data_IF_734363959044
#
_entry.id   IF_734363959044
#
_cell.length_a   1.000
_cell.length_b   1.000
_cell.length_c   1.000
_cell.angle_alpha   90.00
_cell.angle_beta   90.00
_cell.angle_gamma   90.00
#
_symmetry.space_group_name_H-M   'P 1'
#
loop_
_entity.id
_entity.type
_entity.pdbx_description
1 polymer ?
#
# COMPACT_ATOMS: atom_id res chain seq x y z
N UNK A 1 28.68 -63.35 -5.22
CA UNK A 1 29.13 -63.05 -3.77
C UNK A 1 29.99 -62.19 -4.38
N UNK A 2 30.25 -61.57 -3.10
CA UNK A 2 30.28 -59.38 -3.10
C UNK A 2 31.93 -59.31 -3.23
N UNK A 3 32.23 -58.34 -2.94
CA UNK A 3 33.10 -56.93 -2.48
C UNK A 3 33.29 -55.77 -3.04
N UNK A 4 32.72 -54.92 -2.47
CA UNK A 4 34.03 -53.95 -0.91
C UNK A 4 34.03 -52.87 -1.87
N UNK A 5 34.19 -52.07 -1.93
CA UNK A 5 34.83 -50.70 -1.63
C UNK A 5 34.21 -49.57 -0.55
N UNK A 6 34.63 -49.44 0.76
CA UNK A 6 35.83 -48.52 1.55
C UNK A 6 35.39 -46.87 1.56
N UNK A 7 34.87 -46.70 2.33
CA UNK A 7 35.57 -45.55 3.30
C UNK A 7 35.48 -44.18 2.68
N UNK A 8 34.67 -42.76 3.68
CA UNK A 8 34.63 -42.08 4.54
C UNK A 8 35.60 -41.33 4.31
N UNK A 9 34.57 -39.81 4.22
CA UNK A 9 35.11 -38.81 4.89
C UNK A 9 34.01 -37.85 5.51
N UNK A 10 34.19 -37.40 7.10
CA UNK A 10 34.15 -36.38 7.65
C UNK A 10 34.47 -35.15 7.37
N UNK A 11 33.65 -34.54 6.75
CA UNK A 11 34.13 -32.83 6.53
C UNK A 11 32.55 -31.82 7.04
N UNK A 12 32.94 -31.37 8.30
CA UNK A 12 33.22 -30.12 9.44
C UNK A 12 32.53 -29.02 8.73
N UNK A 13 31.74 -28.70 9.61
CA UNK A 13 31.40 -26.96 9.79
C UNK A 13 31.66 -26.11 8.51
N UNK A 14 30.35 -25.41 8.06
CA UNK A 14 29.94 -23.91 8.11
C UNK A 14 28.68 -23.55 8.77
N UNK A 15 29.01 -23.09 10.15
CA UNK A 15 28.16 -22.39 10.96
C UNK A 15 28.37 -21.05 10.34
N UNK A 16 27.05 -20.46 9.55
CA UNK A 16 27.06 -19.51 9.19
C UNK A 16 26.20 -18.54 10.01
N UNK A 17 26.32 -17.89 11.05
CA UNK A 17 24.95 -17.26 11.53
C UNK A 17 24.80 -16.06 10.54
N UNK A 18 23.75 -16.13 9.63
CA UNK A 18 23.08 -15.18 8.63
C UNK A 18 22.15 -14.11 10.20
N UNK A 19 22.77 -13.09 10.30
CA UNK A 19 22.51 -11.75 10.52
C UNK A 19 21.08 -11.70 10.65
N UNK A 20 20.32 -11.39 11.80
CA UNK A 20 19.34 -10.67 12.83
C UNK A 20 18.51 -10.12 11.53
N UNK A 21 17.23 -11.17 11.54
CA UNK A 21 16.12 -10.13 10.40
C UNK A 21 15.38 -9.10 11.25
N UNK A 22 16.15 -8.17 10.99
CA UNK A 22 15.62 -6.87 11.66
C UNK A 22 14.22 -7.01 10.55
N UNK A 23 13.17 -7.06 11.33
CA UNK A 23 11.67 -7.38 10.17
C UNK A 23 11.47 -5.85 9.80
N UNK A 24 11.60 -5.87 8.84
CA UNK A 24 10.82 -4.29 8.21
C UNK A 24 9.55 -4.59 7.91
N UNK A 25 8.95 -4.47 8.90
CA UNK A 25 7.85 -4.51 8.82
C UNK A 25 7.19 -3.54 7.74
N UNK A 26 6.70 -4.30 6.74
CA UNK A 26 6.12 -3.26 5.27
C UNK A 26 5.47 -1.93 5.95
N UNK A 27 5.88 -0.57 6.00
CA UNK A 27 5.78 0.63 6.14
C UNK A 27 4.26 0.84 5.17
N UNK A 28 3.09 0.52 5.59
CA UNK A 28 2.06 0.66 5.41
C UNK A 28 2.15 2.03 4.29
N UNK A 29 2.90 1.80 2.89
CA UNK A 29 2.28 3.28 2.31
C UNK A 29 1.12 4.18 2.39
N UNK A 30 0.71 4.95 2.63
CA UNK A 30 -0.14 6.11 2.69
C UNK A 30 -0.95 6.18 1.31
N UNK A 31 -0.75 5.40 0.60
CA UNK A 31 -0.95 5.37 -0.57
C UNK A 31 -2.10 4.50 -0.90
N UNK A 32 -3.41 4.92 -1.21
CA UNK A 32 -4.98 4.59 -1.49
C UNK A 32 -4.49 3.00 -2.16
N UNK A 33 -4.35 1.95 -1.77
CA UNK A 33 -4.33 0.93 -2.76
C UNK A 33 -5.70 0.78 -3.47
N UNK A 34 -6.08 0.84 -4.31
CA UNK A 34 -7.25 0.11 -5.58
C UNK A 34 -6.96 -1.03 -5.93
N UNK A 35 -8.00 -1.50 -5.92
CA UNK A 35 -8.01 -3.02 -6.58
C UNK A 35 -8.73 -3.30 -7.67
N UNK A 36 -7.77 -3.22 -9.20
CA UNK A 36 -8.51 -3.25 -10.29
C UNK A 36 -9.39 -4.75 -10.23
N UNK A 37 -10.62 -4.87 -10.89
CA UNK A 37 -11.80 -6.07 -11.37
C UNK A 37 -11.73 -5.80 -12.77
N UNK A 38 -11.71 -7.04 -13.56
CA UNK A 38 -12.26 -7.11 -15.08
C UNK A 38 -13.41 -6.37 -15.29
N UNK A 39 -13.77 -5.54 -16.36
CA UNK A 39 -14.92 -5.34 -16.77
C UNK A 39 -15.93 -6.65 -16.83
N UNK A 40 -16.98 -6.49 -16.43
CA UNK A 40 -18.16 -7.49 -16.69
C UNK A 40 -18.77 -7.76 -18.03
N UNK A 41 -17.77 -7.31 -19.27
CA UNK A 41 -18.03 -7.14 -20.59
C UNK A 41 -16.75 -6.64 -21.76
N UNK A 42 -16.57 -6.64 -22.83
CA UNK A 42 -15.93 -5.90 -23.65
C UNK A 42 -16.85 -5.35 -24.40
N UNK A 43 -15.72 -4.79 -25.29
CA UNK A 43 -16.69 -3.84 -26.26
C UNK A 43 -17.83 -4.27 -27.00
N UNK A 44 -17.61 -5.16 -27.35
CA UNK A 44 -18.37 -5.94 -28.32
C UNK A 44 -19.80 -6.84 -27.56
N UNK A 45 -19.66 -6.80 -25.98
CA UNK A 45 -20.43 -7.37 -24.93
C UNK A 45 -20.68 -8.61 -25.03
N UNK A 46 -19.26 -9.24 -24.90
CA UNK A 46 -19.17 -10.59 -24.72
C UNK A 46 -18.79 -10.75 -22.85
N UNK A 47 -19.81 -11.50 -22.31
CA UNK A 47 -19.37 -11.53 -20.91
C UNK A 47 -17.27 -11.74 -20.63
N UNK A 48 -17.37 -11.65 -19.17
CA UNK A 48 -16.16 -12.11 -18.85
C UNK A 48 -15.87 -13.08 -18.52
N UNK A 49 -14.64 -13.92 -19.13
CA UNK A 49 -14.31 -15.69 -18.82
C UNK A 49 -13.71 -15.99 -17.94
N UNK A 50 -12.48 -16.59 -17.75
CA UNK A 50 -11.95 -16.45 -16.89
C UNK A 50 -10.37 -15.40 -16.75
N UNK A 51 -10.10 -14.99 -15.06
CA UNK A 51 -9.58 -13.96 -14.98
C UNK A 51 -8.18 -14.28 -13.81
N UNK A 52 -7.43 -13.47 -14.14
CA UNK A 52 -5.63 -13.94 -13.29
C UNK A 52 -5.37 -12.93 -12.83
N UNK A 53 -4.76 -12.53 -12.03
CA UNK A 53 -4.00 -11.17 -11.38
C UNK A 53 -2.73 -11.95 -10.57
N UNK A 54 -1.50 -11.75 -11.57
CA UNK A 54 -0.02 -12.07 -11.50
C UNK A 54 0.76 -10.88 -11.95
N UNK A 55 1.85 -10.72 -11.09
CA UNK A 55 2.79 -9.95 -11.22
C UNK A 55 2.43 -8.91 -11.53
N UNK A 56 1.11 -7.98 -11.19
CA UNK A 56 0.62 -6.31 -11.16
C UNK A 56 -0.18 -6.61 -13.00
N UNK A 57 -0.33 -7.62 -13.14
CA UNK A 57 -0.92 -7.91 -14.75
C UNK A 57 -2.26 -8.22 -13.91
N UNK A 58 -3.61 -7.76 -14.52
CA UNK A 58 -4.99 -8.35 -14.49
C UNK A 58 -5.30 -8.93 -15.71
N UNK A 59 -5.37 -10.18 -16.33
CA UNK A 59 -5.97 -10.84 -17.36
C UNK A 59 -7.46 -11.06 -17.10
N UNK A 60 -8.08 -10.42 -17.91
CA UNK A 60 -9.80 -10.73 -18.61
C UNK A 60 -9.66 -11.38 -19.89
N UNK A 61 -9.94 -12.59 -19.58
CA UNK A 61 -10.83 -13.31 -20.92
C UNK A 61 -12.29 -12.92 -21.35
N UNK A 62 -12.51 -12.65 -22.45
CA UNK A 62 -13.67 -12.49 -23.50
C UNK A 62 -14.13 -13.90 -24.24
N UNK A 63 -14.09 -14.62 -24.04
CA UNK A 63 -14.84 -15.88 -24.99
C UNK A 63 -15.73 -15.16 -25.96
N UNK A 64 -15.68 -15.64 -27.29
CA UNK A 64 -16.86 -14.87 -28.10
C UNK A 64 -17.79 -16.03 -28.02
N UNK A 65 -17.66 -17.33 -27.78
CA UNK A 65 -17.98 -18.58 -27.96
C UNK A 65 -17.67 -19.19 -26.57
N UNK A 66 -18.87 -20.78 -26.53
CA UNK A 66 -18.43 -21.68 -24.81
C UNK A 66 -17.16 -22.59 -25.31
N UNK A 67 -16.12 -22.67 -24.49
CA UNK A 67 -15.44 -23.54 -24.40
C UNK A 67 -14.07 -23.14 -25.82
N UNK A 68 -14.05 -21.88 -25.93
CA UNK A 68 -12.81 -21.52 -26.62
C UNK A 68 -11.36 -20.90 -25.60
N UNK A 69 -10.68 -20.97 -26.24
CA UNK A 69 -9.75 -20.61 -25.34
C UNK A 69 -9.89 -19.23 -25.04
N UNK A 70 -8.89 -19.45 -23.60
CA UNK A 70 -9.21 -17.82 -22.72
C UNK A 70 -8.19 -16.79 -23.13
N UNK A 71 -6.99 -17.40 -24.05
CA UNK A 71 -5.97 -16.39 -24.40
C UNK A 71 -6.21 -16.50 -26.08
N UNK A 72 -7.31 -16.68 -26.64
CA UNK A 72 -7.81 -15.90 -27.75
C UNK A 72 -7.75 -14.25 -27.84
N UNK A 73 -9.18 -13.81 -26.89
CA UNK A 73 -9.97 -12.87 -26.89
C UNK A 73 -9.54 -12.40 -25.52
N UNK A 74 -8.64 -11.54 -25.14
CA UNK A 74 -8.12 -10.97 -23.74
C UNK A 74 -7.56 -9.71 -23.27
N UNK A 75 -8.02 -9.07 -22.75
CA UNK A 75 -7.29 -7.88 -22.27
C UNK A 75 -6.62 -7.94 -20.83
N UNK A 76 -5.02 -7.43 -20.77
CA UNK A 76 -4.22 -7.29 -19.77
C UNK A 76 -4.01 -5.89 -19.32
N UNK A 77 -4.69 -5.55 -17.76
CA UNK A 77 -4.84 -4.44 -17.30
C UNK A 77 -3.85 -4.48 -16.28
N UNK A 78 -3.37 -3.15 -15.50
CA UNK A 78 -2.62 -3.42 -14.25
C UNK A 78 -3.33 -3.21 -13.11
N UNK A 79 -3.17 -3.78 -12.31
CA UNK A 79 -3.85 -4.56 -10.94
C UNK A 79 -4.22 -3.50 -10.04
N UNK A 80 -2.97 -2.03 -9.92
CA UNK A 80 -3.72 -1.20 -9.09
C UNK A 80 -3.94 -0.46 -9.88
N UNK A 81 -3.71 0.45 -10.86
CA UNK A 81 -4.58 1.58 -11.70
C UNK A 81 -5.50 1.27 -12.71
N UNK A 82 -6.04 0.20 -12.76
CA UNK A 82 -7.00 -0.53 -13.91
C UNK A 82 -6.77 0.06 -15.55
N UNK A 83 -4.99 0.44 -15.53
CA UNK A 83 -4.86 0.64 -16.93
C UNK A 83 -4.97 -0.40 -17.48
N UNK A 84 -5.38 -0.36 -19.14
CA UNK A 84 -5.25 -1.10 -19.98
C UNK A 84 -3.50 -1.18 -20.21
N UNK A 85 -2.99 -2.32 -20.80
CA UNK A 85 -1.36 -2.81 -20.63
C UNK A 85 -1.51 -3.53 -21.95
N UNK A 86 -2.53 -4.74 -22.84
CA UNK A 86 -2.34 -5.12 -23.86
C UNK A 86 -3.54 -5.19 -24.00
N UNK A 87 -4.16 -4.77 -25.34
CA UNK A 87 -5.85 -5.74 -25.87
C UNK A 87 -5.05 -6.33 -27.11
N UNK A 88 -5.50 -7.60 -26.57
CA UNK A 88 -5.85 -8.72 -27.81
C UNK A 88 -6.84 -9.08 -27.66
N UNK A 89 -8.01 -8.28 -27.78
CA UNK A 89 -9.19 -8.43 -29.00
C UNK A 89 -9.78 -7.64 -29.38
N UNK A 90 -8.84 -7.34 -30.40
CA UNK A 90 -8.83 -6.44 -31.61
C UNK A 90 -9.87 -5.14 -31.64
N UNK A 91 -9.25 -3.84 -30.57
CA UNK A 91 -9.79 -3.10 -29.83
C UNK A 91 -11.26 -2.81 -29.40
N UNK A 92 -11.49 -4.05 -28.91
CA UNK A 92 -12.70 -4.24 -28.00
C UNK A 92 -12.22 -4.33 -26.59
N UNK A 93 -11.47 -4.27 -26.19
CA UNK A 93 -11.08 -4.31 -24.66
C UNK A 93 -11.63 -2.58 -24.12
N UNK A 94 -12.43 -2.65 -23.26
CA UNK A 94 -12.41 -1.22 -22.35
C UNK A 94 -10.90 -0.72 -21.99
N UNK A 95 -11.55 0.51 -21.87
CA UNK A 95 -10.43 1.59 -22.01
C UNK A 95 -9.53 1.49 -20.27
N UNK A 96 -10.54 1.00 -19.32
CA UNK A 96 -9.85 0.23 -18.28
C UNK A 96 -10.39 -0.37 -17.24
N UNK A 97 -9.56 -1.41 -16.13
CA UNK A 97 -10.98 -2.14 -15.71
C UNK A 97 -11.39 -1.43 -14.64
N UNK A 98 -12.52 -2.10 -13.82
CA UNK A 98 -13.40 -1.02 -12.84
C UNK A 98 -12.36 -1.62 -11.31
N UNK A 99 -12.53 -0.26 -11.08
CA UNK A 99 -11.80 0.21 -9.82
C UNK A 99 -12.33 0.15 -8.71
N UNK A 100 -12.46 -1.10 -7.97
CA UNK A 100 -13.40 -0.61 -6.33
C UNK A 100 -12.72 -0.03 -5.50
N UNK A 101 -13.55 1.18 -4.86
CA UNK A 101 -13.43 2.14 -3.99
C UNK A 101 -11.75 1.90 -3.13
N UNK A 102 -11.12 2.38 -4.07
CA UNK A 102 -9.69 2.52 -3.22
C UNK A 102 -9.81 3.14 -1.64
N UNK A 103 -9.16 2.14 -0.70
CA UNK A 103 -9.40 2.80 0.73
C UNK A 103 -9.02 4.52 0.95
N UNK A 104 -9.51 4.83 1.31
CA UNK A 104 -9.29 6.62 1.35
C UNK A 104 -7.95 6.55 2.22
N UNK A 105 -6.96 6.93 1.93
CA UNK A 105 -5.74 6.85 2.63
C UNK A 105 -6.06 7.41 4.04
N UNK A 106 -5.44 6.83 4.86
CA UNK A 106 -6.19 6.92 6.52
C UNK A 106 -5.65 8.46 6.84
N UNK A 107 -6.67 9.08 6.89
CA UNK A 107 -6.47 10.29 7.55
C UNK A 107 -5.70 9.95 8.89
N UNK A 108 -4.34 10.11 9.10
CA UNK A 108 -3.56 9.97 10.20
C UNK A 108 -4.33 11.27 10.79
N UNK A 109 -5.22 10.81 11.98
CA UNK A 109 -6.27 11.56 12.87
C UNK A 109 -5.04 12.86 13.69
N UNK A 110 -3.87 12.15 14.02
CA UNK A 110 -2.46 12.81 14.18
C UNK A 110 -1.97 14.05 13.65
N UNK A 111 -2.32 13.48 11.79
CA UNK A 111 -1.57 14.81 11.29
C UNK A 111 -2.98 16.04 10.94
N UNK A 112 -3.98 15.71 11.19
CA UNK A 112 -5.29 16.59 11.25
C UNK A 112 -4.90 17.36 12.15
N UNK A 113 -4.82 16.35 13.69
CA UNK A 113 -4.75 17.28 14.59
C UNK A 113 -3.44 18.67 15.11
N UNK A 114 -2.11 17.90 14.41
CA UNK A 114 -1.44 18.37 14.19
C UNK A 114 -1.31 19.76 13.61
N UNK A 115 -1.82 19.44 12.39
CA UNK A 115 -2.10 20.37 11.49
C UNK A 115 -2.96 21.72 11.70
N UNK A 116 -4.20 21.15 12.60
CA UNK A 116 -5.08 22.27 13.22
C UNK A 116 -4.15 23.17 14.67
N UNK A 117 -3.38 22.52 15.29
CA UNK A 117 -2.56 22.94 16.40
C UNK A 117 -1.40 23.53 15.81
N UNK A 118 -1.04 23.91 15.09
CA UNK A 118 -0.31 24.31 13.97
C UNK A 118 -1.37 25.88 13.70
N UNK A 119 -2.37 25.93 12.51
CA UNK A 119 -3.08 26.90 12.23
C UNK A 119 -3.50 27.72 14.08
N UNK A 120 -3.94 27.04 15.05
CA UNK A 120 -4.50 27.48 15.90
C UNK A 120 -3.01 28.49 16.42
N UNK A 121 -1.85 27.83 16.42
CA UNK A 121 -0.70 28.70 16.86
C UNK A 121 -0.11 30.05 15.83
N UNK A 122 -0.81 29.66 14.61
CA UNK A 122 -0.29 30.91 13.58
C UNK A 122 -1.30 32.05 14.03
N UNK A 123 -2.69 31.37 14.03
CA UNK A 123 -3.34 32.30 14.67
C UNK A 123 -3.42 33.49 15.96
N UNK A 124 -2.72 32.95 16.59
CA UNK A 124 -2.40 33.74 18.16
C UNK A 124 -2.02 35.02 17.63
N UNK A 125 -2.03 36.19 18.43
CA UNK A 125 -1.40 37.38 18.15
C UNK A 125 -0.30 37.31 18.92
N UNK A 126 0.69 37.33 18.21
CA UNK A 126 2.06 37.92 18.41
C UNK A 126 1.91 39.25 20.07
N UNK A 127 2.36 38.43 21.14
CA UNK A 127 2.10 39.12 21.89
C UNK A 127 3.52 39.93 22.13
N UNK A 128 3.49 40.71 22.31
CA UNK A 128 4.73 41.92 22.40
C UNK A 128 5.22 41.13 23.97
N UNK A 129 6.53 41.06 23.69
CA UNK A 129 7.70 40.86 24.97
C UNK A 129 7.18 40.70 26.30
N UNK A 130 6.48 42.22 26.44
CA UNK A 130 6.37 42.65 27.82
C UNK A 130 4.91 42.17 28.32
N UNK A 131 4.24 41.55 27.26
CA UNK A 131 2.89 41.32 28.15
C UNK A 131 2.81 39.63 28.41
N UNK A 132 4.18 38.76 27.52
CA UNK A 132 3.97 37.95 27.67
C UNK A 132 4.91 37.50 29.18
N UNK A 133 6.13 38.50 29.30
CA UNK A 133 6.79 38.25 30.45
C UNK A 133 5.74 38.11 31.70
N UNK A 134 4.56 39.42 31.61
CA UNK A 134 3.96 40.03 33.08
C UNK A 134 2.89 38.38 33.30
N UNK A 135 2.37 37.99 32.06
CA UNK A 135 2.04 36.97 32.42
C UNK A 135 2.43 35.74 32.92
N UNK A 136 4.05 35.40 32.59
CA UNK A 136 4.46 34.16 33.19
C UNK A 136 5.24 34.71 34.43
N UNK A 137 5.47 35.94 34.90
CA UNK A 137 5.40 36.29 36.29
C UNK A 137 4.49 36.27 37.53
N UNK A 138 3.57 36.65 37.16
CA UNK A 138 1.56 36.19 37.70
C UNK A 138 1.90 34.26 37.85
N UNK A 139 2.02 34.22 36.57
CA UNK A 139 2.06 32.76 36.78
C UNK A 139 3.35 31.67 37.80
N UNK A 140 4.04 32.39 37.95
CA UNK A 140 5.16 32.00 38.70
C UNK A 140 5.03 32.46 39.85
N UNK A 141 4.62 33.54 40.11
CA UNK A 141 4.52 33.86 41.52
C UNK A 141 3.10 32.75 42.36
N UNK A 142 2.12 32.41 41.95
CA UNK A 142 0.85 31.85 42.04
C UNK A 142 1.43 30.93 42.32
N UNK A 143 2.48 29.77 41.21
CA UNK A 143 2.86 28.48 42.01
C UNK A 143 3.87 28.58 43.15
N UNK A 144 5.15 29.58 43.56
CA UNK A 144 5.14 29.65 44.92
C UNK A 144 4.56 29.63 45.82
N UNK A 145 3.70 30.27 45.95
CA UNK A 145 2.20 30.51 46.87
C UNK A 145 1.80 29.54 47.25
N UNK A 146 1.45 28.37 46.05
CA UNK A 146 1.04 27.16 45.94
C UNK A 146 1.82 26.15 46.64
N UNK A 147 3.76 26.22 46.33
CA UNK A 147 4.33 25.21 46.41
C UNK A 147 4.56 25.51 48.20
N UNK A 148 4.19 26.90 48.89
CA UNK A 148 4.55 26.86 50.42
C UNK A 148 3.62 26.42 51.69
N UNK A 149 2.52 26.05 50.85
CA UNK A 149 1.25 25.31 51.62
C UNK A 149 1.25 24.10 51.53
#
# INVERSE_FOLDING_TARGET
MARFALMSSFVLLAVVPSVAGAALLPRASGSPSCVAQCPASDGAGFPLGDTSDTNGILFCSYPAVPGESPEDFYCDYNDTTGALVTDNDAGLCPSGADLSSCAPARSDSNFTAAKRRAAARAAQPRTSNPEAMAVRSALYKKKMENSAR
#
